data_IF_089890084651
#
_entry.id   IF_089890084651
#
_cell.length_a   1.000
_cell.length_b   1.000
_cell.length_c   1.000
_cell.angle_alpha   90.00
_cell.angle_beta   90.00
_cell.angle_gamma   90.00
#
_symmetry.space_group_name_H-M   'P 1'
#
loop_
_entity.id
_entity.type
_entity.pdbx_description
1 polymer ?
#
# COMPACT_ATOMS: atom_id res chain seq x y z
N UNK A 1 -28.05 -2.31 15.25
CA UNK A 1 -27.63 -3.02 14.11
C UNK A 1 -26.27 -2.35 12.94
N UNK A 2 -25.29 -3.15 13.03
CA UNK A 2 -23.88 -2.30 12.39
C UNK A 2 -24.12 -2.72 11.06
N UNK A 3 -24.31 -1.39 10.40
CA UNK A 3 -24.71 -0.83 9.25
C UNK A 3 -23.44 -0.88 8.03
N UNK A 4 -22.69 -2.52 8.41
CA UNK A 4 -21.62 -2.36 7.48
C UNK A 4 -21.97 -2.62 6.08
N UNK A 5 -21.02 -1.30 5.55
CA UNK A 5 -21.02 -0.66 4.17
C UNK A 5 -20.73 -2.23 3.22
N UNK A 6 -21.88 -2.61 2.54
CA UNK A 6 -21.57 -4.12 1.62
C UNK A 6 -20.71 -3.44 0.35
N UNK A 7 -19.84 -2.24 -0.02
CA UNK A 7 -19.19 -1.47 -0.56
C UNK A 7 -17.94 -2.94 -1.06
N UNK A 8 -17.94 -2.60 -2.52
CA UNK A 8 -16.39 -3.50 -3.09
C UNK A 8 -15.57 -2.16 -3.31
N UNK A 9 -14.71 -3.01 -2.36
CA UNK A 9 -13.35 -2.12 -1.95
C UNK A 9 -12.10 -2.68 -2.75
N UNK A 10 -11.46 -1.99 -3.27
CA UNK A 10 -10.42 -2.22 -3.83
C UNK A 10 -8.83 -2.90 -3.01
N UNK A 11 -9.21 -2.49 -1.59
CA UNK A 11 -8.69 -3.34 -0.96
C UNK A 11 -8.14 -4.76 -0.73
N UNK A 12 -9.40 -5.15 -0.51
CA UNK A 12 -10.27 -6.18 -0.42
C UNK A 12 -10.12 -7.05 -1.86
N UNK A 13 -9.85 -6.27 -3.18
CA UNK A 13 -9.85 -7.21 -4.29
C UNK A 13 -8.47 -7.53 -4.44
N UNK A 14 -7.71 -6.49 -4.14
CA UNK A 14 -6.24 -6.52 -4.00
C UNK A 14 -5.74 -8.00 -3.26
N UNK A 15 -6.51 -7.84 -2.18
CA UNK A 15 -6.23 -9.32 -1.25
C UNK A 15 -6.57 -10.08 -2.01
N UNK A 16 -7.81 -10.41 -2.68
CA UNK A 16 -8.35 -11.25 -3.35
C UNK A 16 -7.73 -11.84 -4.76
N UNK A 17 -6.76 -10.96 -5.37
CA UNK A 17 -5.92 -11.37 -6.44
C UNK A 17 -4.28 -11.59 -5.58
N UNK A 18 -4.05 -11.37 -4.83
CA UNK A 18 -3.01 -11.84 -4.05
C UNK A 18 -3.50 -13.50 -3.50
N UNK A 19 -4.15 -13.43 -2.95
CA UNK A 19 -4.68 -15.34 -2.60
C UNK A 19 -4.96 -15.96 -4.06
N UNK A 20 -5.46 -15.41 -5.00
CA UNK A 20 -5.47 -16.39 -6.12
C UNK A 20 -4.36 -16.09 -6.52
N UNK A 21 -3.71 -15.22 -6.24
CA UNK A 21 -2.13 -16.01 -7.25
C UNK A 21 -1.28 -16.59 -6.76
N UNK A 22 -1.70 -16.80 -4.97
CA UNK A 22 -0.83 -18.20 -4.45
C UNK A 22 -1.72 -19.41 -4.61
N UNK A 23 -2.86 -19.03 -4.46
CA UNK A 23 -3.38 -20.29 -5.31
C UNK A 23 -3.12 -21.07 -6.47
N UNK A 24 -2.83 -20.02 -7.66
CA UNK A 24 -2.05 -20.49 -8.86
C UNK A 24 -0.87 -21.54 -8.67
N UNK A 25 -0.26 -20.58 -7.67
CA UNK A 25 1.35 -20.98 -7.61
C UNK A 25 1.45 -22.24 -6.23
N UNK A 26 0.30 -22.55 -5.84
CA UNK A 26 0.24 -23.76 -4.85
C UNK A 26 -0.35 -25.08 -5.75
N UNK A 27 -0.97 -24.90 -6.92
CA UNK A 27 -1.51 -25.16 -8.27
C UNK A 27 -2.90 -25.99 -7.31
N UNK A 28 -3.72 -24.94 -7.14
CA UNK A 28 -5.07 -25.68 -6.20
C UNK A 28 -5.90 -25.22 -7.61
N UNK A 29 -6.86 -26.42 -7.37
CA UNK A 29 -8.30 -26.81 -9.05
C UNK A 29 -8.88 -25.79 -8.77
N UNK A 30 -9.20 -24.25 -9.46
CA UNK A 30 -10.22 -23.75 -9.94
C UNK A 30 -9.35 -22.05 -9.87
N UNK A 31 -7.75 -22.11 -8.97
CA UNK A 31 -7.61 -21.33 -8.63
C UNK A 31 -7.36 -19.95 -10.25
N UNK A 32 -6.82 -20.76 -11.65
CA UNK A 32 -6.46 -19.65 -12.67
C UNK A 32 -7.68 -19.30 -12.89
N UNK A 33 -8.98 -19.63 -12.54
CA UNK A 33 -10.36 -19.46 -12.65
C UNK A 33 -10.53 -17.89 -12.14
N UNK A 34 -10.47 -18.09 -10.58
CA UNK A 34 -10.64 -17.22 -9.71
C UNK A 34 -9.42 -15.72 -9.67
N UNK A 35 -8.92 -16.38 -10.28
CA UNK A 35 -7.43 -15.54 -10.53
C UNK A 35 -7.61 -14.22 -11.96
N UNK A 36 -8.47 -14.92 -12.94
CA UNK A 36 -8.65 -14.05 -14.29
C UNK A 36 -9.89 -13.39 -14.04
N UNK A 37 -10.93 -13.48 -12.61
CA UNK A 37 -12.12 -13.02 -12.51
C UNK A 37 -11.46 -11.87 -11.91
N UNK A 38 -10.62 -12.05 -10.83
CA UNK A 38 -10.07 -10.99 -9.85
C UNK A 38 -9.27 -9.65 -10.68
N UNK A 39 -8.49 -9.90 -11.77
CA UNK A 39 -7.61 -9.24 -12.65
C UNK A 39 -8.78 -8.49 -13.66
N UNK A 40 -9.42 -9.20 -14.02
CA UNK A 40 -10.93 -8.74 -14.95
C UNK A 40 -11.24 -7.55 -14.13
N UNK A 41 -11.36 -8.07 -13.16
CA UNK A 41 -12.55 -6.73 -11.97
C UNK A 41 -11.52 -6.02 -11.64
N UNK A 42 -10.50 -5.97 -11.37
CA UNK A 42 -8.58 -4.95 -11.36
C UNK A 42 -8.93 -4.08 -12.03
N UNK A 43 -8.97 -4.23 -13.76
CA UNK A 43 -8.85 -3.81 -14.69
C UNK A 43 -9.72 -2.79 -15.24
N UNK A 44 -10.93 -3.38 -14.91
CA UNK A 44 -12.36 -2.70 -15.84
C UNK A 44 -13.19 -2.20 -14.70
N UNK A 45 -12.88 -2.03 -13.35
CA UNK A 45 -13.36 -1.54 -12.36
C UNK A 45 -12.45 -0.73 -11.41
N UNK A 46 -11.22 -0.82 -11.03
CA UNK A 46 -10.29 -0.13 -9.78
C UNK A 46 -9.50 0.43 -10.23
N UNK A 47 -8.58 -0.19 -11.14
CA UNK A 47 -7.45 0.22 -11.67
C UNK A 47 -7.96 1.53 -12.53
N UNK A 48 -7.02 3.15 -12.60
CA UNK A 48 -7.52 3.92 -13.51
C UNK A 48 -5.94 4.33 -14.39
N UNK A 49 -6.48 4.26 -15.10
CA UNK A 49 -5.11 4.31 -16.59
C UNK A 49 -5.22 5.94 -16.78
N UNK A 50 -5.66 6.67 -16.19
CA UNK A 50 -5.77 8.42 -16.58
C UNK A 50 -5.12 8.45 -15.01
N UNK A 51 -5.36 8.14 -13.59
CA UNK A 51 -4.71 8.18 -12.79
C UNK A 51 -3.24 7.69 -12.18
N UNK A 52 -3.52 6.35 -12.90
CA UNK A 52 -2.06 5.45 -13.03
C UNK A 52 -2.16 4.86 -11.36
N UNK A 53 -3.38 4.81 -11.03
CA UNK A 53 -3.33 4.56 -9.28
C UNK A 53 -5.05 3.37 -9.24
N UNK A 54 -4.98 2.88 -8.43
CA UNK A 54 -6.53 2.13 -7.93
C UNK A 54 -7.56 3.36 -7.41
N UNK A 55 -8.70 3.46 -7.84
CA UNK A 55 -9.76 3.77 -7.22
C UNK A 55 -9.84 3.11 -5.70
N UNK A 56 -10.49 3.84 -4.85
CA UNK A 56 -11.08 3.15 -3.63
C UNK A 56 -12.58 2.01 -3.58
N UNK A 57 -12.98 2.50 -3.76
CA UNK A 57 -14.78 1.72 -3.45
C UNK A 57 -15.27 2.08 -4.50
N UNK A 58 -16.68 1.32 -4.30
CA UNK A 58 -17.69 1.50 -5.35
C UNK A 58 -19.05 0.48 -4.53
N UNK A 59 -20.08 1.00 -4.66
CA UNK A 59 -21.43 0.55 -4.64
C UNK A 59 -21.71 -1.25 -4.53
N UNK A 60 -22.18 -1.78 -4.23
CA UNK A 60 -22.55 -3.26 -4.67
C UNK A 60 -23.00 -3.33 -6.21
N UNK A 61 -23.65 -2.15 -6.65
CA UNK A 61 -24.15 -2.46 -8.42
C UNK A 61 -22.95 -1.97 -8.82
N UNK A 62 -21.53 -1.78 -8.46
CA UNK A 62 -20.75 -0.99 -9.42
C UNK A 62 -20.70 1.02 -9.46
N UNK A 63 -22.05 1.51 -8.47
CA UNK A 63 -22.36 2.38 -8.84
C UNK A 63 -21.77 3.02 -7.71
N UNK A 64 -22.12 4.55 -7.28
CA UNK A 64 -21.79 5.60 -6.56
C UNK A 64 -20.24 5.42 -6.33
N UNK A 65 -19.20 5.69 -7.24
CA UNK A 65 -17.91 6.00 -6.88
C UNK A 65 -17.55 6.50 -5.85
N UNK A 66 -16.62 6.34 -4.45
CA UNK A 66 -16.45 7.03 -3.32
C UNK A 66 -15.64 7.78 -3.85
N UNK A 67 -15.52 9.21 -3.41
CA UNK A 67 -14.90 10.66 -3.80
C UNK A 67 -13.83 10.56 -3.23
N UNK A 68 -12.91 9.62 -3.18
CA UNK A 68 -11.93 9.43 -1.86
C UNK A 68 -10.79 8.63 -2.69
N UNK A 69 -9.41 8.76 -2.58
CA UNK A 69 -8.31 7.84 -2.66
C UNK A 69 -7.41 7.18 -1.40
N UNK A 70 -7.34 6.33 -1.21
CA UNK A 70 -6.55 5.55 -0.30
C UNK A 70 -4.74 5.30 -0.53
N UNK A 71 -4.05 5.61 0.34
CA UNK A 71 -2.47 5.04 -0.18
C UNK A 71 -2.60 3.33 0.33
N UNK A 72 -3.60 2.92 1.64
CA UNK A 72 -3.72 1.84 2.04
C UNK A 72 -3.89 0.81 0.52
N UNK A 73 -5.24 0.81 0.26
CA UNK A 73 -5.64 0.17 -1.04
C UNK A 73 -4.59 -0.01 -2.17
N UNK A 74 -4.20 1.11 -2.45
CA UNK A 74 -2.76 1.31 -3.63
C UNK A 74 -1.63 0.41 -2.95
N UNK A 75 -0.82 0.37 -1.69
CA UNK A 75 -0.55 -0.25 -1.02
C UNK A 75 -0.65 -1.71 -1.02
N UNK A 76 -1.63 -2.43 -0.85
CA UNK A 76 -1.61 -3.44 -1.29
C UNK A 76 -1.88 -3.78 -2.42
N UNK A 77 -2.34 -2.91 -3.17
CA UNK A 77 -2.36 -3.13 -4.72
C UNK A 77 -1.28 -3.64 -5.54
N UNK A 78 -0.04 -2.64 -5.04
CA UNK A 78 1.72 -2.72 -5.43
C UNK A 78 1.87 -4.36 -4.75
N UNK A 79 1.27 -4.69 -3.77
CA UNK A 79 1.62 -5.86 -3.38
C UNK A 79 1.34 -7.19 -4.29
N UNK A 80 -0.08 -6.86 -4.34
CA UNK A 80 -0.88 -7.76 -5.39
C UNK A 80 -0.16 -7.57 -6.21
N UNK A 81 0.21 -6.82 -7.21
CA UNK A 81 0.66 -6.55 -8.86
C UNK A 81 1.97 -7.40 -9.15
N UNK A 82 2.87 -7.17 -7.95
CA UNK A 82 4.19 -8.03 -7.85
C UNK A 82 3.91 -9.30 -7.83
N UNK A 83 2.73 -9.74 -7.17
CA UNK A 83 2.36 -11.10 -7.24
C UNK A 83 2.08 -11.60 -8.60
N UNK A 84 1.10 -10.69 -9.32
CA UNK A 84 0.23 -10.78 -10.68
C UNK A 84 1.79 -11.08 -11.48
N UNK A 85 2.68 -10.07 -11.59
CA UNK A 85 3.24 -9.83 -12.28
C UNK A 85 4.38 -11.62 -12.47
N UNK A 86 5.01 -11.83 -11.39
CA UNK A 86 5.28 -13.47 -11.01
C UNK A 86 4.61 -14.18 -11.61
N UNK A 87 3.46 -14.62 -11.00
CA UNK A 87 2.06 -16.20 -11.67
C UNK A 87 1.93 -15.46 -12.91
N UNK A 88 1.62 -14.51 -13.50
CA UNK A 88 1.38 -13.90 -15.14
C UNK A 88 2.39 -13.83 -16.18
N UNK A 89 3.52 -13.78 -15.59
CA UNK A 89 4.92 -12.98 -16.80
C UNK A 89 4.38 -12.06 -17.38
N UNK A 90 3.18 -11.21 -16.80
CA UNK A 90 2.85 -9.96 -17.71
C UNK A 90 3.62 -8.92 -16.95
N UNK A 91 4.56 -8.42 -17.60
CA UNK A 91 5.48 -6.68 -16.94
C UNK A 91 4.60 -6.10 -16.96
N UNK A 92 3.43 -5.98 -17.61
CA UNK A 92 2.62 -4.44 -17.23
C UNK A 92 2.31 -4.17 -15.85
N UNK A 93 2.00 -5.42 -14.87
CA UNK A 93 1.52 -5.40 -13.56
C UNK A 93 2.47 -4.76 -12.98
N UNK A 94 4.36 -4.71 -13.07
CA UNK A 94 5.54 -3.99 -12.64
C UNK A 94 5.34 -2.59 -12.96
N UNK A 95 4.48 -2.17 -14.20
CA UNK A 95 4.40 -0.74 -14.74
C UNK A 95 3.57 -0.42 -14.36
N UNK A 96 2.70 -0.34 -13.75
CA UNK A 96 1.17 -0.31 -12.65
C UNK A 96 1.54 -0.14 -11.22
N UNK A 97 2.74 -0.99 -11.01
CA UNK A 97 2.91 -0.96 -9.65
C UNK A 97 4.20 0.22 -9.48
N UNK A 98 4.86 0.47 -10.07
CA UNK A 98 6.17 1.81 -10.06
C UNK A 98 5.07 3.05 -10.13
N UNK A 99 3.94 3.17 -11.22
CA UNK A 99 2.52 4.27 -11.25
C UNK A 99 2.33 4.38 -9.54
N UNK A 100 2.00 3.25 -9.19
CA UNK A 100 1.44 3.55 -7.52
C UNK A 100 2.65 4.16 -7.10
N UNK A 101 3.57 3.68 -6.85
CA UNK A 101 4.97 4.12 -6.02
C UNK A 101 5.47 5.71 -6.36
N UNK A 102 5.60 5.95 -7.51
CA UNK A 102 6.12 7.16 -8.11
C UNK A 102 4.56 8.20 -7.54
N UNK A 103 3.46 7.70 -7.88
CA UNK A 103 2.47 8.85 -7.14
C UNK A 103 2.48 8.81 -5.42
N UNK A 104 2.24 7.82 -4.98
CA UNK A 104 1.95 7.55 -3.44
C UNK A 104 3.49 8.18 -2.91
N UNK A 105 4.64 7.43 -3.05
CA UNK A 105 5.53 7.40 -1.97
C UNK A 105 6.59 8.74 -3.40
N UNK A 106 7.33 8.34 -4.52
CA UNK A 106 8.04 9.85 -4.89
C UNK A 106 7.25 10.91 -4.64
N UNK A 107 5.94 11.29 -5.17
CA UNK A 107 5.73 12.60 -5.58
C UNK A 107 4.94 12.99 -3.58
N UNK A 108 4.48 12.21 -3.39
CA UNK A 108 3.45 12.85 -2.20
C UNK A 108 4.72 12.38 -0.66
N UNK A 109 4.89 11.66 -0.79
CA UNK A 109 5.78 11.35 0.64
C UNK A 109 6.89 11.91 0.52
N UNK A 110 7.50 11.94 -0.98
CA UNK A 110 8.81 12.88 -0.93
C UNK A 110 8.37 14.12 -0.66
N UNK A 111 7.63 14.84 -1.48
CA UNK A 111 7.16 16.11 -0.90
C UNK A 111 7.05 16.27 0.29
N UNK A 112 6.41 15.29 1.29
CA UNK A 112 6.43 15.71 2.68
C UNK A 112 7.08 14.87 4.00
N UNK A 113 8.63 14.95 3.66
CA UNK A 113 9.42 14.67 4.18
C UNK A 113 9.19 12.74 4.52
N UNK A 114 8.87 12.26 3.47
CA UNK A 114 8.87 10.83 3.98
C UNK A 114 7.93 10.25 5.01
N UNK A 115 6.76 11.46 5.09
CA UNK A 115 5.48 11.16 6.19
C UNK A 115 4.40 10.53 5.02
N UNK A 116 4.09 9.02 4.93
CA UNK A 116 3.39 8.83 3.85
C UNK A 116 1.90 9.47 3.93
N UNK A 117 1.19 10.01 2.83
CA UNK A 117 0.44 10.72 2.80
C UNK A 117 -0.80 9.52 2.59
N UNK A 118 -1.77 9.05 3.84
CA UNK A 118 -2.65 7.86 3.76
C UNK A 118 -3.97 8.38 2.68
N UNK A 119 -4.53 9.44 2.73
CA UNK A 119 -5.74 10.07 2.60
C UNK A 119 -5.91 11.39 1.52
N UNK A 120 -6.25 10.58 0.29
CA UNK A 120 -6.83 11.81 -0.87
C UNK A 120 -8.09 12.22 -1.25
N UNK A 121 -8.34 13.34 -1.99
CA UNK A 121 -9.57 13.51 -2.34
C UNK A 121 -9.40 12.82 -3.37
N UNK A 122 -10.63 12.91 -4.55
CA UNK A 122 -10.67 12.01 -5.58
C UNK A 122 -9.63 12.87 -6.36
N UNK A 123 -9.11 13.74 -6.63
CA UNK A 123 -8.03 14.62 -7.15
C UNK A 123 -6.61 14.62 -6.75
N UNK A 124 -6.34 13.60 -6.21
CA UNK A 124 -4.88 13.39 -5.00
C UNK A 124 -4.68 14.56 -4.53
N UNK A 125 -5.77 14.98 -4.22
CA UNK A 125 -5.37 16.45 -2.87
C UNK A 125 -5.27 15.83 -1.54
N UNK A 126 -4.01 16.15 -0.45
CA UNK A 126 -4.12 15.69 0.58
C UNK A 126 -5.13 15.77 1.64
N UNK A 127 -5.47 15.09 2.75
CA UNK A 127 -6.68 15.15 3.61
C UNK A 127 -6.16 15.32 5.13
N UNK A 128 -5.52 15.99 5.41
CA UNK A 128 -4.59 15.86 6.62
C UNK A 128 -5.09 16.01 7.81
N UNK A 129 -6.59 15.91 7.84
CA UNK A 129 -7.36 16.07 9.10
C UNK A 129 -8.51 14.72 8.62
N UNK A 130 -8.54 13.80 8.03
CA UNK A 130 -9.75 12.99 7.69
C UNK A 130 -9.44 11.55 9.04
N UNK A 131 -10.39 11.46 9.50
CA UNK A 131 -10.50 10.38 10.63
C UNK A 131 -9.87 10.93 11.61
N UNK A 132 -9.68 12.44 11.88
CA UNK A 132 -8.96 13.12 13.32
C UNK A 132 -9.67 12.88 14.43
N UNK A 133 -11.25 12.58 14.63
CA UNK A 133 -12.35 12.38 15.68
C UNK A 133 -12.56 10.49 15.78
N UNK A 134 -11.66 9.98 14.81
CA UNK A 134 -11.72 8.78 14.59
C UNK A 134 -10.12 8.07 14.71
N UNK A 135 -9.34 8.43 15.46
CA UNK A 135 -7.67 8.13 15.15
C UNK A 135 -7.29 6.90 14.86
N UNK A 136 -7.56 5.91 15.64
CA UNK A 136 -7.62 4.47 15.95
C UNK A 136 -8.91 3.65 14.69
N UNK A 137 -9.03 4.17 13.68
CA UNK A 137 -9.78 3.49 12.43
C UNK A 137 -9.07 2.43 11.97
N UNK A 138 -9.40 0.91 11.66
CA UNK A 138 -8.34 0.32 11.74
C UNK A 138 -7.86 0.06 10.26
N UNK A 139 -8.32 0.69 8.97
CA UNK A 139 -8.25 0.42 7.83
C UNK A 139 -7.58 2.24 7.18
N UNK A 140 -8.40 3.08 8.06
CA UNK A 140 -8.36 4.50 7.89
C UNK A 140 -7.72 6.07 8.73
N UNK A 141 -6.77 5.15 9.79
CA UNK A 141 -6.63 5.90 10.81
C UNK A 141 -5.58 7.03 10.46
N UNK A 142 -6.19 8.52 11.51
CA UNK A 142 -5.36 9.50 11.26
C UNK A 142 -3.84 9.70 11.67
N UNK A 143 -3.66 10.39 10.43
CA UNK A 143 -2.31 11.00 10.71
C UNK A 143 -1.16 10.30 9.89
N UNK A 144 -0.45 9.86 10.16
CA UNK A 144 0.91 8.66 9.67
C UNK A 144 0.72 7.34 9.97
N UNK A 145 1.01 6.58 9.30
CA UNK A 145 1.22 5.04 10.04
C UNK A 145 2.35 4.27 9.81
N UNK A 146 4.08 4.45 10.46
CA UNK A 146 4.57 4.00 10.25
C UNK A 146 4.65 2.73 10.49
N UNK A 147 3.99 1.86 10.44
CA UNK A 147 3.72 0.57 9.91
C UNK A 147 3.90 0.45 8.49
N UNK A 148 3.05 0.88 7.96
CA UNK A 148 3.10 1.36 6.19
C UNK A 148 4.34 1.89 6.08
N UNK A 149 4.71 2.59 6.27
CA UNK A 149 6.40 3.02 6.09
C UNK A 149 7.14 2.37 5.85
N UNK A 150 7.20 0.93 6.92
CA UNK A 150 8.04 -0.12 6.49
C UNK A 150 7.62 -0.89 5.64
N UNK A 151 6.57 -1.25 5.16
CA UNK A 151 5.52 -1.58 4.46
C UNK A 151 5.91 -1.71 3.07
N UNK A 152 5.84 -0.03 2.53
CA UNK A 152 6.43 0.79 1.87
C UNK A 152 7.55 1.00 1.52
N UNK A 153 8.45 0.68 2.02
CA UNK A 153 9.96 1.02 1.99
C UNK A 153 9.96 -0.83 1.58
N UNK A 154 9.62 -2.07 2.18
CA UNK A 154 10.15 -2.99 1.51
C UNK A 154 9.36 -3.43 -0.04
N UNK A 155 8.08 -2.58 -0.08
CA UNK A 155 7.72 -3.11 -1.48
C UNK A 155 8.41 -2.44 -2.66
N UNK A 156 8.43 -0.98 -2.26
CA UNK A 156 9.34 -0.50 -3.27
C UNK A 156 10.67 -1.14 -3.93
N UNK A 157 11.22 -1.43 -2.82
CA UNK A 157 13.16 -2.15 -3.12
C UNK A 157 12.52 -3.82 -3.75
N UNK A 158 10.84 -4.71 -3.06
CA UNK A 158 10.62 -5.40 -4.07
C UNK A 158 10.17 -5.66 -5.73
N UNK A 159 9.32 -4.36 -5.79
CA UNK A 159 9.51 -3.53 -7.03
C UNK A 159 10.83 -3.14 -8.01
N UNK A 160 11.91 -2.77 -7.03
CA UNK A 160 12.73 -2.13 -7.79
C UNK A 160 13.71 -4.12 -8.69
N UNK A 161 14.00 -4.81 -7.72
CA UNK A 161 14.22 -6.06 -7.69
C UNK A 161 13.50 -7.04 -9.03
N UNK A 162 12.20 -7.07 -8.85
CA UNK A 162 11.52 -7.53 -9.92
C UNK A 162 11.19 -6.95 -11.14
N UNK A 163 11.23 -5.78 -11.57
CA UNK A 163 11.54 -4.43 -12.56
C UNK A 163 12.84 -5.35 -13.25
N UNK A 164 14.10 -5.26 -12.57
CA UNK A 164 15.24 -5.81 -12.80
C UNK A 164 15.70 -7.38 -13.51
N UNK A 165 14.99 -7.72 -13.11
CA UNK A 165 15.01 -9.40 -13.20
C UNK A 165 13.76 -9.13 -14.65
N UNK A 166 12.77 -8.80 -14.46
CA UNK A 166 11.96 -8.61 -16.01
C UNK A 166 12.26 -7.82 -17.09
N UNK A 167 13.88 -7.05 -16.91
CA UNK A 167 14.83 -6.41 -17.65
C UNK A 167 14.30 -5.12 -18.17
N UNK A 168 13.15 -4.52 -17.14
CA UNK A 168 13.14 -3.11 -17.19
C UNK A 168 14.04 -2.54 -16.59
N UNK A 169 14.05 -1.06 -16.90
CA UNK A 169 14.48 0.17 -16.59
C UNK A 169 14.02 0.58 -15.26
N UNK A 170 14.62 0.95 -14.54
CA UNK A 170 14.44 1.92 -13.03
C UNK A 170 14.74 3.28 -12.90
N UNK A 171 13.76 3.70 -12.46
CA UNK A 171 14.40 5.48 -11.74
C UNK A 171 14.92 5.04 -10.76
N UNK A 172 15.89 5.92 -10.97
CA UNK A 172 16.83 5.99 -9.72
C UNK A 172 16.72 6.20 -8.21
N UNK A 173 15.11 6.77 -8.09
CA UNK A 173 14.92 7.47 -7.02
C UNK A 173 14.19 5.99 -6.27
N UNK A 174 14.29 4.74 -6.60
CA UNK A 174 13.62 3.86 -5.82
C UNK A 174 14.02 3.47 -4.58
N UNK A 175 15.69 3.26 -4.35
CA UNK A 175 16.18 2.84 -3.11
C UNK A 175 16.35 3.77 -2.69
N UNK A 176 16.41 5.53 -2.91
CA UNK A 176 16.70 6.46 -1.96
C UNK A 176 15.07 6.72 -1.46
N UNK A 177 13.92 6.71 -2.12
CA UNK A 177 12.57 6.44 -1.57
C UNK A 177 12.45 5.95 -0.57
N UNK A 178 12.39 4.53 -0.71
CA UNK A 178 12.71 3.01 0.23
C UNK A 178 13.13 3.58 1.35
N UNK A 179 14.69 4.17 1.51
CA UNK A 179 15.62 4.46 2.67
C UNK A 179 14.84 5.45 3.62
N UNK A 180 14.46 6.83 2.59
CA UNK A 180 13.74 7.96 3.79
C UNK A 180 12.77 7.16 4.15
N UNK A 181 11.98 6.58 4.00
CA UNK A 181 10.93 5.85 4.43
C UNK A 181 10.89 5.04 5.40
N UNK A 182 12.03 3.96 5.40
CA UNK A 182 12.71 3.01 6.62
C UNK A 182 12.79 4.08 7.46
N UNK A 183 14.23 4.99 7.06
CA UNK A 183 14.57 5.82 8.53
C UNK A 183 13.61 6.99 8.87
N UNK A 184 12.58 6.88 8.67
CA UNK A 184 11.56 8.32 9.16
C UNK A 184 10.50 7.26 10.09
N UNK A 185 10.55 6.25 9.47
CA UNK A 185 9.45 4.98 10.80
C UNK A 185 10.08 4.72 11.77
N UNK A 186 11.76 4.52 11.67
CA UNK A 186 12.61 4.02 12.56
C UNK A 186 12.60 5.49 13.74
N UNK A 187 12.93 6.55 13.20
CA UNK A 187 13.14 7.97 13.75
C UNK A 187 11.82 8.28 14.51
N UNK A 188 10.62 8.07 14.02
CA UNK A 188 9.07 8.62 14.58
C UNK A 188 8.85 7.36 15.38
N UNK A 189 8.55 6.35 14.48
CA UNK A 189 7.58 5.38 15.18
C UNK A 189 8.55 4.60 16.23
N UNK A 190 9.80 4.22 16.63
CA UNK A 190 10.22 3.53 17.69
C UNK A 190 10.81 3.92 18.93
N UNK A 191 9.94 3.50 19.93
CA UNK A 191 10.22 4.14 21.51
C UNK A 191 10.05 5.28 21.12
N UNK A 192 8.96 6.00 21.10
CA UNK A 192 8.82 7.30 21.11
C UNK A 192 7.71 8.24 22.17
N UNK A 193 7.50 7.33 22.64
CA UNK A 193 6.64 7.42 24.33
C UNK A 193 6.99 7.09 25.28
N UNK A 194 8.05 6.70 25.51
CA UNK A 194 8.76 6.00 26.53
C UNK A 194 8.50 4.32 26.66
N UNK A 195 8.02 3.66 25.76
CA UNK A 195 7.74 2.23 25.98
C UNK A 195 8.51 1.54 24.51
N UNK A 196 9.45 0.68 24.97
CA UNK A 196 9.38 0.36 23.77
C UNK A 196 8.67 -0.31 22.51
N UNK A 197 8.83 -0.75 20.91
CA UNK A 197 7.60 -0.73 20.43
C UNK A 197 7.37 -0.17 19.37
N UNK A 198 6.97 -0.55 18.16
CA UNK A 198 6.38 0.91 16.98
C UNK A 198 5.05 1.71 17.68
N UNK A 199 4.31 2.45 17.55
CA UNK A 199 2.97 2.84 17.83
C UNK A 199 2.17 2.95 16.83
N UNK A 200 0.95 2.96 16.68
CA UNK A 200 0.31 2.84 15.87
C UNK A 200 0.32 4.08 14.40
N UNK A 201 0.04 5.30 15.20
CA UNK A 201 -0.01 6.57 14.89
C UNK A 201 0.82 7.74 15.03
N UNK A 202 0.93 8.95 14.38
CA UNK A 202 1.52 9.74 14.68
C UNK A 202 0.40 11.00 14.32
N UNK A 203 0.40 12.28 14.62
CA UNK A 203 0.63 13.11 14.02
C UNK A 203 1.19 14.00 12.67
N UNK A 204 1.33 15.16 11.92
CA UNK A 204 1.78 15.71 11.02
C UNK A 204 3.08 16.38 11.42
N UNK A 205 3.31 16.39 13.15
CA UNK A 205 4.03 16.81 13.95
C UNK A 205 5.02 15.94 14.51
N UNK A 206 4.83 14.87 13.79
CA UNK A 206 5.16 13.28 14.50
C UNK A 206 5.42 13.14 16.45
N UNK A 207 3.84 13.56 16.52
CA UNK A 207 3.63 13.14 17.68
C UNK A 207 3.01 12.09 17.74
N UNK A 208 2.85 10.97 19.16
CA UNK A 208 2.31 10.03 19.22
C UNK A 208 0.80 10.16 19.57
N UNK A 209 0.08 10.10 18.30
CA UNK A 209 -1.38 10.28 18.36
C UNK A 209 -1.92 8.41 19.21
N UNK A 210 -2.25 7.55 18.42
CA UNK A 210 -2.71 6.25 18.97
C UNK A 210 -1.12 4.82 19.22
N UNK A 211 -1.18 4.88 20.41
CA UNK A 211 -0.02 4.60 21.14
C UNK A 211 -0.03 3.01 21.12
N UNK A 212 -1.09 1.63 20.23
CA UNK A 212 -1.10 1.04 20.85
C UNK A 212 -0.07 0.39 19.51
N UNK A 213 0.91 -1.12 19.77
CA UNK A 213 1.65 -2.03 19.46
C UNK A 213 1.09 -3.01 18.52
N UNK A 214 0.28 -2.69 17.30
CA UNK A 214 0.03 -3.61 16.60
C UNK A 214 0.94 -4.48 16.02
N UNK A 215 1.02 -5.86 15.72
CA UNK A 215 1.50 -7.08 15.33
C UNK A 215 1.86 -6.64 14.14
N UNK A 216 1.05 -6.26 13.06
CA UNK A 216 1.59 -6.11 11.55
C UNK A 216 2.69 -4.75 11.25
N UNK A 217 2.69 -4.03 12.70
CA UNK A 217 3.87 -2.95 12.29
C UNK A 217 5.17 -3.48 12.63
N UNK A 218 5.31 -4.39 13.37
CA UNK A 218 6.49 -4.87 13.83
C UNK A 218 6.76 -6.30 12.99
N UNK A 219 6.04 -7.08 12.37
CA UNK A 219 6.21 -7.71 11.37
C UNK A 219 6.57 -7.02 9.72
N UNK A 220 6.27 -5.87 9.67
CA UNK A 220 6.87 -5.21 8.36
C UNK A 220 7.51 -4.42 8.49
N UNK A 221 8.13 -4.01 9.89
CA UNK A 221 9.67 -3.33 9.84
C UNK A 221 10.49 -4.91 10.55
N UNK A 222 9.96 -5.74 10.73
CA UNK A 222 11.60 -6.86 10.59
C UNK A 222 11.22 -6.98 9.10
N UNK A 223 10.62 -7.44 7.95
CA UNK A 223 10.68 -8.20 6.43
C UNK A 223 11.12 -6.84 6.44
N UNK A 224 11.10 -5.43 6.19
CA UNK A 224 11.46 -4.30 5.43
C UNK A 224 13.15 -4.17 5.80
N UNK A 225 13.53 -5.00 7.32
CA UNK A 225 14.97 -4.27 7.51
C UNK A 225 15.56 -5.89 6.72
N UNK A 226 15.22 -6.81 7.20
CA UNK A 226 15.83 -8.25 6.06
C UNK A 226 15.74 -7.69 4.80
N UNK A 227 14.94 -6.77 4.03
CA UNK A 227 14.94 -6.63 2.46
C UNK A 227 15.94 -5.64 2.60
N UNK A 228 16.16 -4.41 3.20
CA UNK A 228 16.85 -3.39 3.28
C UNK A 228 18.94 -4.02 3.01
N UNK A 229 18.46 -4.77 4.36
CA UNK A 229 19.81 -5.65 4.21
C UNK A 229 20.56 -6.28 3.21
N UNK A 230 19.79 -7.04 2.21
CA UNK A 230 20.20 -8.04 1.58
C UNK A 230 20.40 -6.94 -0.18
N UNK A 231 20.22 -5.76 -0.14
CA UNK A 231 20.28 -4.81 -0.75
C UNK A 231 21.40 -3.49 -0.74
N UNK A 232 21.74 -3.40 0.11
CA UNK A 232 22.77 -2.69 0.87
C UNK A 232 24.00 -3.26 1.04
#
# INVERSE_FOLDING_TARGET
EDGGKTDKQAYLHAFVALAASSAVVAGRPGAQALLSEAIQIIQTRFWSEQEGAMRESFAQDWSNEEAYRGANSNMHSTEAFLALADVTGDAQWLDRALSIVERVIHQHAGANNFQVIEHFTQNWQPLPDYNRENPADGFRPFGTTPGHAFEWARLVLHLEAARRHAGRSNPEWLLDDARQLFANACRYGWDVDGAPGIVYTLDWQNQPVVRHRLHWTHCEAAAAAATYRRVT
#
